data_IF_776026624244
#
_entry.id   IF_776026624244
#
_cell.length_a   1.000
_cell.length_b   1.000
_cell.length_c   1.000
_cell.angle_alpha   90.00
_cell.angle_beta   90.00
_cell.angle_gamma   90.00
#
_symmetry.space_group_name_H-M   'P 1'
#
loop_
_entity.id
_entity.type
_entity.pdbx_description
1 polymer ?
#
# COMPACT_ATOMS: atom_id res chain seq x y z
N UNK A 1 7.15 -4.17 3.67
CA UNK A 1 6.35 -3.13 3.77
C UNK A 1 6.50 -3.14 5.46
N UNK A 2 6.00 -3.99 6.24
CA UNK A 2 5.75 -3.65 7.77
C UNK A 2 6.68 -3.29 8.60
N UNK A 3 7.81 -3.59 8.52
CA UNK A 3 9.23 -3.12 8.88
C UNK A 3 9.32 -1.64 8.50
N UNK A 4 9.15 -0.95 7.54
CA UNK A 4 9.06 0.00 6.84
C UNK A 4 8.34 0.80 7.62
N UNK A 5 6.93 0.39 8.01
CA UNK A 5 5.69 1.38 8.34
C UNK A 5 5.86 1.06 9.58
N UNK A 6 6.19 0.50 10.30
CA UNK A 6 6.16 0.45 11.83
C UNK A 6 7.48 0.89 12.08
N UNK A 7 8.49 0.84 11.71
CA UNK A 7 9.96 2.11 12.12
C UNK A 7 9.57 3.83 11.88
N UNK A 8 8.68 3.80 11.53
CA UNK A 8 8.19 5.33 10.88
C UNK A 8 6.78 5.41 10.61
N UNK A 9 6.62 6.05 11.90
CA UNK A 9 4.47 6.37 12.32
C UNK A 9 4.23 7.07 11.44
N UNK A 10 5.02 8.23 10.78
CA UNK A 10 4.34 9.22 10.08
C UNK A 10 4.27 8.39 8.57
N UNK A 11 4.54 7.55 8.08
CA UNK A 11 3.97 6.69 7.11
C UNK A 11 3.30 5.83 7.30
N UNK A 12 2.89 5.48 7.99
CA UNK A 12 1.89 4.68 9.12
C UNK A 12 0.79 5.42 8.90
N UNK A 13 0.66 6.72 9.34
CA UNK A 13 -0.43 7.38 9.41
C UNK A 13 -0.83 7.86 8.38
N UNK A 14 0.52 8.20 7.15
CA UNK A 14 0.07 8.56 6.19
C UNK A 14 -0.94 7.69 5.05
N UNK A 15 -0.41 5.99 5.46
CA UNK A 15 -0.80 5.04 4.89
C UNK A 15 -2.30 4.75 5.48
N UNK A 16 -2.82 5.19 6.55
CA UNK A 16 -4.23 4.99 7.65
C UNK A 16 -5.10 6.16 6.97
N UNK A 17 -4.77 7.08 6.84
CA UNK A 17 -5.03 8.46 5.90
C UNK A 17 -5.46 8.56 4.26
N UNK A 18 -5.39 7.49 3.88
CA UNK A 18 -5.41 6.80 2.49
C UNK A 18 -6.64 6.10 2.63
N UNK A 19 -7.20 5.95 3.70
CA UNK A 19 -8.82 5.91 4.14
C UNK A 19 -9.37 4.44 3.35
N UNK A 20 -10.00 4.19 2.67
CA UNK A 20 -10.83 3.24 1.84
C UNK A 20 -9.86 2.72 0.01
N UNK A 21 -9.94 3.89 -0.18
CA UNK A 21 -9.16 4.39 -1.72
C UNK A 21 -8.38 3.13 -2.40
N UNK A 22 -8.50 2.74 -3.23
CA UNK A 22 -7.28 2.26 -4.35
C UNK A 22 -6.04 2.91 -4.20
N UNK A 23 -4.74 2.03 -3.85
CA UNK A 23 -3.66 2.51 -3.86
C UNK A 23 -3.11 1.61 -5.26
N UNK A 24 -2.70 2.32 -6.34
CA UNK A 24 -2.05 2.10 -7.71
C UNK A 24 -0.69 2.76 -8.05
N UNK A 25 0.14 1.70 -7.91
CA UNK A 25 1.29 2.09 -8.23
C UNK A 25 1.35 2.46 -9.87
N UNK A 26 1.91 3.68 -10.14
CA UNK A 26 1.95 4.27 -11.27
C UNK A 26 3.23 3.93 -12.07
N UNK A 27 3.81 3.48 -12.74
CA UNK A 27 4.45 3.34 -13.49
C UNK A 27 4.56 2.61 -14.96
N UNK A 28 5.14 2.80 -15.80
CA UNK A 28 5.55 2.10 -17.03
C UNK A 28 6.02 0.80 -17.49
N UNK A 29 7.43 0.80 -16.35
CA UNK A 29 8.31 -0.45 -16.29
C UNK A 29 7.95 -1.52 -15.45
N UNK A 30 7.27 -1.74 -15.01
CA UNK A 30 7.05 -2.79 -13.62
C UNK A 30 5.77 -3.13 -13.75
N UNK A 31 5.21 -4.13 -14.79
CA UNK A 31 3.84 -4.80 -14.54
C UNK A 31 3.57 -5.83 -13.68
N UNK A 32 4.36 -6.04 -12.59
CA UNK A 32 4.17 -6.77 -11.58
C UNK A 32 4.15 -5.94 -9.96
N UNK A 33 4.69 -5.33 -10.11
CA UNK A 33 4.63 -4.12 -9.01
C UNK A 33 3.70 -2.89 -9.18
N UNK A 34 3.56 -2.53 -10.07
CA UNK A 34 2.43 -1.44 -10.39
C UNK A 34 1.24 -1.73 -11.58
N UNK A 35 1.12 -0.97 -12.30
CA UNK A 35 0.16 -0.70 -13.30
C UNK A 35 -0.13 -1.20 -14.68
N UNK A 36 1.77 -0.80 -15.11
CA UNK A 36 1.82 -1.01 -15.96
C UNK A 36 1.71 0.20 -17.20
N UNK A 37 2.13 0.24 -18.25
CA UNK A 37 1.82 1.19 -19.46
C UNK A 37 0.82 1.57 -20.04
N UNK A 38 -0.21 0.66 -19.91
CA UNK A 38 -1.74 0.26 -20.12
C UNK A 38 -2.72 0.21 -18.59
N UNK A 39 -2.47 0.10 -17.67
CA UNK A 39 -3.09 -0.66 -16.49
C UNK A 39 -3.22 -1.76 -16.69
N UNK A 40 -2.55 -2.21 -17.55
CA UNK A 40 -2.97 -3.93 -16.84
C UNK A 40 -1.89 -4.89 -16.04
N UNK A 41 -0.98 -4.06 -15.36
CA UNK A 41 -0.22 -4.47 -14.54
C UNK A 41 -0.43 -4.62 -13.44
N UNK A 42 0.00 -6.04 -12.49
CA UNK A 42 -0.70 -6.55 -11.47
C UNK A 42 -0.96 -5.90 -9.60
N UNK A 43 -0.24 -4.69 -9.88
CA UNK A 43 -0.50 -3.62 -8.84
C UNK A 43 -0.11 -4.50 -7.56
N UNK A 44 1.04 -5.21 -7.64
CA UNK A 44 0.98 -6.11 -6.54
C UNK A 44 1.73 -5.38 -4.88
N UNK A 45 2.00 -4.32 -5.36
CA UNK A 45 3.08 -3.33 -4.03
C UNK A 45 1.20 -2.23 -3.72
N UNK A 46 0.55 -2.03 -4.96
CA UNK A 46 -0.65 -1.48 -3.94
C UNK A 46 -1.87 -2.40 -3.08
N UNK A 47 -1.98 -3.61 -3.64
CA UNK A 47 -2.65 -4.80 -2.80
C UNK A 47 -2.15 -4.72 -1.60
N UNK A 48 -0.37 -5.11 -1.35
CA UNK A 48 -0.03 -5.47 0.11
C UNK A 48 0.16 -4.36 1.10
N UNK A 49 -0.16 -2.87 0.57
CA UNK A 49 -0.25 -1.84 1.27
C UNK A 49 -1.34 -1.42 1.64
N UNK A 50 -2.73 -1.66 0.59
CA UNK A 50 -3.77 -2.11 1.16
C UNK A 50 -4.28 -2.99 2.43
N UNK A 51 -3.64 -4.18 2.30
CA UNK A 51 -3.20 -5.58 3.09
C UNK A 51 -2.76 -4.77 4.64
N UNK A 52 -1.41 -4.79 4.10
CA UNK A 52 -0.86 -3.70 5.73
C UNK A 52 -2.05 -2.68 6.30
N UNK A 53 -2.21 -1.75 5.57
CA UNK A 53 -3.34 -0.61 5.63
C UNK A 53 -4.16 -1.69 6.90
N UNK A 54 -4.99 -2.73 6.17
CA UNK A 54 -6.13 -3.58 7.06
C UNK A 54 -5.88 -3.93 8.33
N UNK A 55 -4.48 -4.46 8.33
CA UNK A 55 -3.70 -5.50 9.67
C UNK A 55 -3.38 -4.10 10.67
N UNK A 56 -3.23 -2.72 10.23
CA UNK A 56 -3.74 -2.20 11.31
C UNK A 56 -4.47 -0.90 11.84
N UNK A 57 -5.64 -1.20 11.22
CA UNK A 57 -6.81 -1.10 11.30
C UNK A 57 -7.22 -2.14 12.41
N UNK A 58 -7.29 -3.47 12.43
CA UNK A 58 -7.21 -4.59 13.33
C UNK A 58 -6.63 -4.82 14.61
N UNK A 59 -5.42 -3.80 14.69
CA UNK A 59 -4.77 -3.51 15.90
C UNK A 59 -5.62 -3.30 16.21
N UNK A 60 -5.66 -3.30 17.94
CA UNK A 60 -6.22 -2.58 18.81
C UNK A 60 -4.92 -1.92 19.36
N UNK A 61 -5.46 -0.42 19.30
CA UNK A 61 -4.86 0.75 19.69
C UNK A 61 -4.69 0.63 21.43
N UNK A 62 -3.45 0.69 21.21
CA UNK A 62 -3.03 -0.06 22.74
C UNK A 62 -2.92 1.48 23.44
#
# INVERSE_FOLDING_TARGET
LRAKFDAHTELRELLLSTGTETLIEKTSTDDYWGCGTDGTGKNRLGELLEELRETYHAEPTT
#
